data_IF_489382969512
#
_entry.id   IF_489382969512
#
_cell.length_a   1.000
_cell.length_b   1.000
_cell.length_c   1.000
_cell.angle_alpha   90.00
_cell.angle_beta   90.00
_cell.angle_gamma   90.00
#
_symmetry.space_group_name_H-M   'P 1'
#
loop_
_entity.id
_entity.type
_entity.pdbx_description
1 polymer ?
#
# COMPACT_ATOMS: atom_id res chain seq x y z
N UNK A 1 62.13 0.10 39.43
CA UNK A 1 61.40 0.88 39.24
C UNK A 1 61.66 2.13 40.63
N UNK A 2 62.11 3.57 40.17
CA UNK A 2 61.97 4.08 41.84
C UNK A 2 60.69 4.65 41.80
N UNK A 3 60.17 4.13 42.97
CA UNK A 3 58.96 4.75 43.24
C UNK A 3 59.64 6.19 44.35
N UNK A 4 60.19 7.13 44.45
CA UNK A 4 61.16 8.31 44.80
C UNK A 4 60.54 8.83 43.60
N UNK A 5 59.98 8.88 42.45
CA UNK A 5 60.22 10.30 41.33
C UNK A 5 58.91 10.95 41.87
N UNK A 6 57.48 10.26 42.23
CA UNK A 6 56.44 10.87 42.33
C UNK A 6 56.23 11.70 43.81
N UNK A 7 57.17 11.41 44.66
CA UNK A 7 57.42 12.10 45.71
C UNK A 7 58.36 13.78 45.72
N UNK A 8 58.88 13.75 44.46
CA UNK A 8 59.38 15.21 44.04
C UNK A 8 58.00 16.23 43.47
N UNK A 9 57.95 17.22 44.10
CA UNK A 9 56.98 18.24 43.36
C UNK A 9 57.23 18.64 42.14
N UNK A 10 58.70 18.84 41.84
CA UNK A 10 58.73 19.79 40.62
C UNK A 10 58.55 18.41 39.45
N UNK A 11 59.34 17.03 39.58
CA UNK A 11 58.75 16.33 38.82
C UNK A 11 57.52 15.81 38.30
N UNK A 12 56.82 16.03 39.47
CA UNK A 12 55.31 15.72 39.27
C UNK A 12 54.60 17.11 38.30
N UNK A 13 54.52 18.02 38.56
CA UNK A 13 54.85 19.65 37.89
C UNK A 13 54.82 19.19 36.55
N UNK A 14 56.53 18.95 36.06
CA UNK A 14 56.99 18.49 35.24
C UNK A 14 55.89 17.26 33.76
N UNK A 15 55.66 16.24 34.43
CA UNK A 15 54.65 15.24 34.18
C UNK A 15 53.47 16.23 33.88
N UNK A 16 52.49 16.72 34.50
CA UNK A 16 51.82 17.64 34.31
C UNK A 16 51.64 18.17 33.16
N UNK A 17 52.52 19.13 32.72
CA UNK A 17 52.85 19.72 31.86
C UNK A 17 52.96 19.14 30.56
N UNK A 18 53.88 17.88 30.45
CA UNK A 18 54.30 16.78 29.57
C UNK A 18 52.92 16.30 29.18
N UNK A 19 52.13 15.82 30.18
CA UNK A 19 50.49 15.59 29.40
C UNK A 19 49.25 16.51 29.11
N UNK A 20 49.72 17.68 29.54
CA UNK A 20 48.74 18.75 28.90
C UNK A 20 49.00 19.14 27.39
N UNK A 21 50.47 19.46 27.47
CA UNK A 21 51.10 19.37 25.89
C UNK A 21 50.43 18.13 25.19
N UNK A 22 50.67 16.65 25.50
CA UNK A 22 49.94 15.46 24.82
C UNK A 22 48.63 15.65 24.36
N UNK A 23 47.87 16.18 25.06
CA UNK A 23 46.49 16.53 25.69
C UNK A 23 46.14 17.45 24.38
N UNK A 24 46.77 18.40 24.46
CA UNK A 24 46.59 19.98 23.48
C UNK A 24 47.16 19.79 22.10
N UNK A 25 48.22 19.24 21.98
CA UNK A 25 48.71 19.01 20.59
C UNK A 25 48.66 17.70 20.10
N UNK A 26 48.47 16.51 20.21
CA UNK A 26 48.13 14.99 20.29
C UNK A 26 46.88 14.46 19.72
N UNK A 27 45.64 15.01 21.20
CA UNK A 27 44.20 14.51 21.28
C UNK A 27 43.79 15.39 20.29
N UNK A 28 44.01 16.71 20.91
CA UNK A 28 42.60 17.31 20.15
C UNK A 28 42.67 17.99 18.74
N UNK A 29 43.99 17.78 17.55
CA UNK A 29 43.48 17.94 16.45
C UNK A 29 42.94 16.67 16.10
N UNK A 30 43.00 14.94 16.59
CA UNK A 30 42.63 14.18 15.95
C UNK A 30 40.98 14.13 16.29
N UNK A 31 40.86 14.51 17.47
CA UNK A 31 38.97 14.58 17.71
C UNK A 31 38.84 15.88 16.62
N UNK A 32 39.23 17.03 15.99
CA UNK A 32 38.63 17.89 15.38
C UNK A 32 39.57 17.01 13.75
N UNK A 33 40.05 16.68 13.56
CA UNK A 33 40.10 15.91 12.31
C UNK A 33 38.46 15.54 12.16
N UNK A 34 37.96 14.41 12.92
CA UNK A 34 36.74 13.58 12.88
C UNK A 34 35.45 14.87 12.80
N UNK A 35 35.80 15.82 13.18
CA UNK A 35 34.37 17.36 13.29
C UNK A 35 34.65 17.91 12.09
N UNK A 36 35.98 18.11 11.42
CA UNK A 36 36.05 18.53 9.88
C UNK A 36 35.80 17.44 8.57
N UNK A 37 35.85 16.09 8.76
CA UNK A 37 35.91 15.37 7.76
C UNK A 37 34.14 16.33 7.22
N UNK A 38 34.20 16.07 5.60
CA UNK A 38 33.47 17.06 4.62
C UNK A 38 33.04 15.75 3.58
N UNK A 39 31.50 15.75 3.98
CA UNK A 39 31.26 14.76 2.37
C UNK A 39 30.16 15.52 1.09
N UNK A 40 30.07 14.90 0.28
CA UNK A 40 28.74 15.43 -0.83
C UNK A 40 27.93 15.31 -0.45
N UNK A 41 26.67 15.94 -0.90
CA UNK A 41 25.45 15.92 -0.41
C UNK A 41 24.83 16.28 -1.70
N UNK A 42 23.32 16.04 -1.78
CA UNK A 42 22.18 16.48 -2.87
C UNK A 42 21.54 17.31 -1.72
N UNK A 43 21.04 18.64 -2.25
CA UNK A 43 19.87 19.24 -1.77
C UNK A 43 19.26 19.77 -2.81
N UNK A 44 18.11 20.29 -2.61
CA UNK A 44 17.41 21.16 -3.32
C UNK A 44 17.47 22.11 -4.07
N UNK A 45 17.59 22.87 -4.77
CA UNK A 45 18.21 24.25 -5.62
C UNK A 45 17.04 25.30 -5.82
N UNK A 46 15.59 24.81 -6.55
CA UNK A 46 14.69 25.13 -6.55
C UNK A 46 13.64 25.41 -5.46
N UNK A 47 12.59 26.58 -5.84
CA UNK A 47 12.29 26.78 -4.15
C UNK A 47 11.45 25.42 -3.30
N UNK A 48 10.63 24.75 -4.50
CA UNK A 48 9.95 23.73 -3.96
C UNK A 48 9.54 22.44 -4.90
N UNK A 49 10.23 21.21 -4.45
CA UNK A 49 9.64 20.01 -5.69
C UNK A 49 8.43 19.24 -4.98
N UNK A 50 7.27 19.55 -5.85
CA UNK A 50 6.00 18.67 -5.17
C UNK A 50 5.83 17.38 -4.86
N UNK A 51 5.63 16.52 -3.80
CA UNK A 51 5.32 15.40 -4.17
C UNK A 51 5.13 14.86 -5.56
N UNK A 52 4.99 13.52 -6.17
CA UNK A 52 5.17 12.92 -7.37
C UNK A 52 5.92 14.10 -8.39
N UNK A 53 6.80 14.90 -8.45
CA UNK A 53 7.58 15.50 -9.03
C UNK A 53 8.25 14.73 -9.57
N UNK A 54 8.82 14.29 -10.94
CA UNK A 54 10.19 13.29 -11.45
C UNK A 54 11.27 14.73 -11.52
N UNK A 55 12.27 14.26 -10.55
CA UNK A 55 13.05 14.98 -10.04
C UNK A 55 14.57 15.18 -11.16
N UNK A 56 14.79 16.14 -11.81
CA UNK A 56 15.91 16.28 -12.60
C UNK A 56 16.44 17.09 -12.05
N UNK A 57 18.22 17.02 -13.09
CA UNK A 57 19.16 17.55 -12.70
C UNK A 57 18.86 19.48 -12.33
N UNK A 58 18.43 19.94 -12.86
CA UNK A 58 17.88 21.28 -12.66
C UNK A 58 17.19 21.62 -11.26
N UNK A 59 16.77 21.02 -10.96
CA UNK A 59 15.92 21.31 -9.59
C UNK A 59 16.81 20.67 -8.42
N UNK A 60 17.78 20.07 -8.79
CA UNK A 60 19.08 20.12 -7.38
C UNK A 60 20.10 20.32 -7.42
N UNK A 61 21.13 20.55 -6.25
CA UNK A 61 22.61 20.38 -6.79
C UNK A 61 23.50 19.71 -5.87
N UNK A 62 24.61 19.37 -5.80
CA UNK A 62 25.71 18.82 -5.08
C UNK A 62 26.35 20.04 -4.43
N UNK A 63 26.57 19.68 -2.82
CA UNK A 63 27.40 20.43 -2.21
C UNK A 63 28.23 19.59 -1.35
N UNK A 64 29.34 20.43 -0.65
CA UNK A 64 30.09 19.96 0.54
C UNK A 64 29.60 20.48 2.05
N UNK A 65 29.25 18.94 2.93
CA UNK A 65 28.68 19.70 3.77
C UNK A 65 29.91 18.87 4.96
N UNK A 66 29.27 18.80 6.54
CA UNK A 66 29.73 18.21 7.64
C UNK A 66 29.36 17.21 7.75
N UNK A 67 30.09 15.98 7.53
CA UNK A 67 29.83 14.61 8.35
C UNK A 67 28.81 14.60 9.77
N UNK A 68 29.62 15.10 10.46
CA UNK A 68 28.99 15.80 11.80
C UNK A 68 27.46 15.19 11.85
N UNK A 69 26.28 14.49 12.02
CA UNK A 69 24.93 15.28 12.28
C UNK A 69 23.83 14.64 11.01
N UNK A 70 25.04 14.03 9.95
CA UNK A 70 24.00 13.72 8.90
C UNK A 70 23.72 12.49 9.16
N UNK A 71 22.22 12.27 8.29
CA UNK A 71 21.35 10.95 8.44
C UNK A 71 22.31 10.47 7.31
N UNK A 72 22.57 9.09 7.50
CA UNK A 72 23.03 7.84 6.46
C UNK A 72 22.17 7.76 5.51
N UNK A 73 21.44 8.14 5.50
CA UNK A 73 19.85 8.55 4.34
C UNK A 73 20.45 9.28 3.33
N UNK A 74 21.09 10.10 3.57
CA UNK A 74 20.86 11.62 2.75
C UNK A 74 21.64 11.20 1.62
N UNK A 75 21.22 11.67 0.02
CA UNK A 75 21.36 11.24 -1.09
C UNK A 75 23.07 11.76 -1.12
N UNK A 76 24.28 11.16 -1.76
CA UNK A 76 25.60 11.91 -2.04
C UNK A 76 26.07 12.24 -3.23
N UNK A 77 25.37 11.58 -4.34
CA UNK A 77 25.27 12.46 -5.97
C UNK A 77 23.94 12.13 -6.61
N UNK A 78 23.72 13.01 -7.62
CA UNK A 78 22.77 13.27 -8.64
C UNK A 78 22.16 11.89 -9.14
N UNK A 79 23.12 11.00 -9.49
CA UNK A 79 22.44 9.86 -9.48
C UNK A 79 21.92 8.75 -8.63
N UNK A 80 21.75 8.88 -7.70
CA UNK A 80 21.03 8.63 -6.58
C UNK A 80 19.67 9.24 -6.51
N UNK A 81 19.53 10.57 -7.19
CA UNK A 81 18.02 11.38 -6.92
C UNK A 81 17.33 11.93 -8.08
N UNK A 82 18.40 12.00 -9.48
CA UNK A 82 17.97 12.37 -10.71
C UNK A 82 17.83 11.25 -11.08
N UNK A 83 15.88 11.08 -12.30
CA UNK A 83 15.59 10.43 -12.52
C UNK A 83 14.29 9.50 -11.60
N UNK A 84 14.55 9.79 -10.49
CA UNK A 84 12.92 9.54 -9.33
C UNK A 84 11.90 10.71 -9.18
N UNK A 85 11.40 9.62 -8.35
CA UNK A 85 9.67 11.18 -8.03
C UNK A 85 10.32 11.38 -6.64
N UNK A 86 9.73 12.49 -6.31
CA UNK A 86 9.76 13.04 -5.04
C UNK A 86 8.49 12.23 -4.47
N UNK A 87 8.80 11.60 -3.02
CA UNK A 87 7.61 10.81 -2.10
C UNK A 87 7.11 11.63 -1.43
N UNK A 88 8.03 12.77 -1.13
CA UNK A 88 7.61 14.00 -0.02
C UNK A 88 7.66 15.79 -0.73
N UNK A 89 6.89 16.71 -0.17
CA UNK A 89 7.21 17.78 -0.75
C UNK A 89 8.47 18.47 -0.04
N UNK A 90 9.26 18.14 -1.08
CA UNK A 90 10.76 19.65 -0.15
C UNK A 90 10.96 20.65 -0.90
N UNK A 91 12.00 21.73 -0.11
CA UNK A 91 11.84 22.84 0.05
C UNK A 91 13.30 23.21 -0.49
N UNK A 92 13.49 24.22 -1.08
CA UNK A 92 15.08 24.93 -1.14
C UNK A 92 15.53 24.69 0.26
N UNK A 93 17.09 23.97 -0.66
CA UNK A 93 18.45 23.86 0.66
C UNK A 93 18.13 22.85 1.74
N UNK A 94 16.65 22.12 1.38
CA UNK A 94 16.37 20.74 1.77
C UNK A 94 17.54 19.68 1.44
N UNK A 95 17.92 18.86 2.09
CA UNK A 95 18.83 17.97 2.23
C UNK A 95 18.22 16.54 1.60
N UNK A 96 18.22 15.84 0.74
CA UNK A 96 17.22 15.14 0.19
C UNK A 96 18.23 13.80 0.69
N UNK A 97 17.02 12.99 1.48
CA UNK A 97 17.09 11.84 2.01
C UNK A 97 16.52 10.98 0.37
N UNK A 98 17.26 9.62 0.49
CA UNK A 98 16.85 8.39 -0.42
C UNK A 98 15.75 7.95 -0.42
N UNK A 99 15.16 7.61 1.11
CA UNK A 99 13.87 7.24 1.59
C UNK A 99 12.96 8.01 1.07
N UNK A 100 12.80 9.53 0.38
CA UNK A 100 11.84 10.56 0.39
C UNK A 100 11.31 10.36 -1.20
N UNK A 101 12.05 9.61 -1.71
CA UNK A 101 12.50 9.06 -3.73
C UNK A 101 12.08 7.74 -3.71
N UNK A 102 10.82 8.05 -4.52
CA UNK A 102 10.43 6.51 -5.23
C UNK A 102 10.78 6.13 -6.74
N UNK A 103 11.10 5.08 -7.27
CA UNK A 103 11.52 4.95 -8.68
C UNK A 103 10.07 4.70 -9.67
N UNK A 104 8.88 4.77 -9.21
CA UNK A 104 7.74 4.39 -10.14
C UNK A 104 6.85 6.01 -9.62
N UNK A 105 6.04 6.76 -10.58
CA UNK A 105 5.52 7.93 -10.98
C UNK A 105 4.44 7.83 -9.16
N UNK A 106 4.13 8.41 -8.83
CA UNK A 106 3.38 8.79 -7.58
C UNK A 106 1.47 8.81 -8.64
N UNK A 107 1.24 7.92 -8.78
CA UNK A 107 -0.36 8.63 -9.14
C UNK A 107 -1.11 9.38 -7.87
N UNK A 108 -2.42 9.62 -8.49
CA UNK A 108 -3.21 10.34 -7.59
C UNK A 108 -3.80 9.04 -7.34
N UNK A 109 -4.07 7.60 -7.43
CA UNK A 109 -4.24 6.37 -6.67
C UNK A 109 -3.33 5.31 -6.57
N UNK A 110 -2.30 5.70 -5.19
CA UNK A 110 -1.15 5.06 -5.11
C UNK A 110 -1.48 3.66 -4.60
N UNK A 111 -2.42 3.27 -4.59
CA UNK A 111 -3.16 1.87 -3.75
C UNK A 111 -3.19 0.78 -5.04
N UNK A 112 -3.66 1.62 -6.12
CA UNK A 112 -3.35 0.94 -7.39
C UNK A 112 -2.22 0.18 -7.60
N UNK A 113 -1.23 1.05 -7.71
CA UNK A 113 0.20 0.24 -7.81
C UNK A 113 0.42 -0.81 -7.24
N UNK A 114 -0.11 -0.80 -6.31
CA UNK A 114 0.59 -2.17 -5.52
C UNK A 114 -0.31 -3.47 -5.66
N UNK A 115 -0.76 -3.56 -6.88
CA UNK A 115 -1.75 -4.68 -7.36
C UNK A 115 -0.65 -5.50 -8.38
N UNK A 116 -0.20 -6.72 -8.00
CA UNK A 116 0.33 -7.14 -8.17
C UNK A 116 -0.30 -8.32 -9.95
N UNK A 117 -1.14 -8.14 -10.22
CA UNK A 117 -2.02 -9.18 -11.11
C UNK A 117 -2.66 -10.63 -10.13
N UNK A 118 -2.62 -10.56 -8.88
CA UNK A 118 -3.35 -11.75 -8.25
C UNK A 118 -4.53 -11.52 -7.61
N UNK A 119 -4.56 -9.75 -7.04
CA UNK A 119 -5.77 -9.04 -6.77
C UNK A 119 -6.25 -8.17 -7.96
N UNK A 120 -7.40 -7.83 -7.56
CA UNK A 120 -8.31 -6.80 -8.43
C UNK A 120 -8.67 -5.48 -7.26
N UNK A 121 -8.38 -4.53 -7.32
CA UNK A 121 -9.13 -3.22 -7.38
C UNK A 121 -10.61 -3.20 -7.77
N UNK A 122 -11.82 -3.33 -6.85
CA UNK A 122 -13.34 -2.90 -7.48
C UNK A 122 -13.87 -2.19 -6.84
N UNK A 123 -14.56 -1.08 -6.95
CA UNK A 123 -15.71 0.03 -6.41
C UNK A 123 -17.53 -0.99 -5.89
N UNK A 124 -17.86 -0.86 -5.06
CA UNK A 124 -19.15 -1.23 -4.91
C UNK A 124 -19.78 0.33 -4.03
N UNK A 125 -20.83 0.44 -4.69
CA UNK A 125 -22.03 1.13 -4.03
C UNK A 125 -22.06 1.23 -2.60
N UNK A 126 -22.07 1.99 -1.76
CA UNK A 126 -22.55 2.14 -0.49
C UNK A 126 -24.29 2.68 -0.59
N UNK A 127 -24.89 2.36 -0.66
CA UNK A 127 -26.79 2.79 -0.56
C UNK A 127 -27.17 3.69 0.62
N UNK A 128 -26.52 3.82 1.53
CA UNK A 128 -27.18 4.59 2.70
C UNK A 128 -25.94 4.70 3.57
N UNK A 129 -26.01 5.83 4.92
CA UNK A 129 -25.12 5.92 5.69
C UNK A 129 -24.71 4.83 6.35
N UNK A 130 -25.86 4.20 6.86
CA UNK A 130 -26.05 3.21 7.79
C UNK A 130 -25.81 1.99 7.13
N UNK A 131 -25.71 1.64 5.80
CA UNK A 131 -24.95 0.61 5.37
C UNK A 131 -23.54 0.67 5.09
N UNK A 132 -22.93 2.10 4.96
CA UNK A 132 -21.73 2.14 4.87
C UNK A 132 -21.32 2.27 5.95
N UNK A 133 -21.30 1.78 7.31
CA UNK A 133 -20.39 2.31 8.65
C UNK A 133 -20.27 3.58 8.97
N UNK A 134 -21.57 4.42 8.51
CA UNK A 134 -21.99 5.70 8.80
C UNK A 134 -20.75 6.90 8.66
N UNK A 135 -20.51 6.44 7.41
CA UNK A 135 -18.98 7.38 6.76
C UNK A 135 -17.91 7.22 7.54
N UNK A 136 -17.78 6.09 8.25
CA UNK A 136 -16.64 5.91 8.72
C UNK A 136 -14.88 5.22 8.44
N UNK A 137 -15.51 4.42 7.20
CA UNK A 137 -14.83 3.50 6.47
C UNK A 137 -13.29 4.14 5.62
N UNK A 138 -12.41 3.66 6.18
CA UNK A 138 -11.04 4.50 5.60
C UNK A 138 -10.19 2.86 4.90
N UNK A 139 -9.24 3.94 4.21
CA UNK A 139 -8.23 2.90 3.19
C UNK A 139 -7.70 1.90 4.69
N UNK A 140 -7.35 0.80 4.65
CA UNK A 140 -6.55 -0.36 5.70
C UNK A 140 -7.50 -0.90 6.35
N UNK A 141 -9.28 -0.55 6.51
CA UNK A 141 -9.78 -1.26 7.41
C UNK A 141 -9.72 -2.41 6.57
N UNK A 142 -10.60 -3.42 7.38
CA UNK A 142 -10.90 -4.57 6.93
C UNK A 142 -12.26 -4.84 7.42
N UNK A 143 -13.08 -5.42 6.55
CA UNK A 143 -14.23 -5.50 6.56
C UNK A 143 -15.11 -6.67 6.42
N UNK A 144 -16.42 -7.03 7.07
CA UNK A 144 -17.24 -7.96 6.56
C UNK A 144 -18.54 -7.52 5.71
N UNK A 145 -18.75 -7.89 4.46
CA UNK A 145 -19.99 -7.53 3.53
C UNK A 145 -21.05 -8.66 4.00
N UNK A 146 -22.09 -7.85 4.08
CA UNK A 146 -23.63 -8.53 4.11
C UNK A 146 -24.25 -8.50 2.94
N UNK A 147 -24.89 -9.50 2.13
CA UNK A 147 -25.83 -9.10 1.04
C UNK A 147 -27.14 -9.27 1.14
N UNK A 148 -27.86 -8.53 0.63
CA UNK A 148 -29.10 -8.33 0.59
C UNK A 148 -30.20 -8.64 -0.93
N UNK A 149 -30.70 -9.55 -0.78
CA UNK A 149 -31.10 -10.22 -2.12
C UNK A 149 -32.33 -9.21 -2.35
N UNK A 150 -32.30 -8.72 -3.46
CA UNK A 150 -33.37 -7.35 -4.01
C UNK A 150 -34.69 -8.07 -4.11
N UNK A 151 -34.86 -9.13 -4.49
CA UNK A 151 -36.55 -10.25 -4.49
C UNK A 151 -36.73 -10.60 -3.65
N UNK A 152 -36.34 -11.14 -2.62
CA UNK A 152 -36.74 -11.89 -1.41
C UNK A 152 -36.32 -11.55 -0.11
N UNK A 153 -35.60 -10.03 0.08
CA UNK A 153 -35.28 -9.20 1.14
C UNK A 153 -34.29 -10.04 1.95
N UNK A 154 -33.79 -11.25 1.50
CA UNK A 154 -33.27 -12.31 2.68
C UNK A 154 -31.58 -11.85 2.46
N UNK A 155 -31.20 -11.50 3.88
CA UNK A 155 -29.90 -10.90 4.04
C UNK A 155 -29.11 -11.94 4.64
N UNK A 156 -28.03 -12.10 4.03
CA UNK A 156 -26.70 -13.09 4.00
C UNK A 156 -25.54 -12.49 3.99
N UNK A 157 -24.26 -13.38 5.69
CA UNK A 157 -23.11 -13.06 5.35
C UNK A 157 -22.32 -13.79 4.72
N UNK A 158 -21.96 -14.18 3.24
CA UNK A 158 -21.30 -14.94 2.35
C UNK A 158 -19.81 -14.96 2.91
N UNK A 159 -19.13 -16.57 3.17
CA UNK A 159 -18.00 -16.57 3.48
C UNK A 159 -16.70 -15.91 2.29
N UNK A 160 -17.06 -16.09 1.48
CA UNK A 160 -16.04 -15.37 0.56
C UNK A 160 -16.18 -13.73 0.63
N UNK A 161 -16.94 -12.93 1.43
CA UNK A 161 -17.09 -11.63 1.52
C UNK A 161 -16.27 -11.28 3.09
N UNK A 162 -16.08 -12.35 3.75
CA UNK A 162 -15.60 -12.25 5.41
C UNK A 162 -14.97 -11.48 5.86
N UNK A 163 -13.48 -11.01 5.32
CA UNK A 163 -12.27 -10.24 5.22
C UNK A 163 -12.26 -9.55 4.24
N UNK A 164 -12.31 -8.37 4.24
CA UNK A 164 -11.75 -7.73 2.91
C UNK A 164 -10.71 -6.70 3.22
N UNK A 165 -10.11 -6.11 2.65
CA UNK A 165 -9.64 -4.98 3.23
C UNK A 165 -10.27 -3.74 1.58
N UNK A 166 -10.47 -2.65 2.62
CA UNK A 166 -10.82 -1.03 2.26
C UNK A 166 -9.43 -0.87 1.56
N UNK A 167 -9.28 -0.85 -0.06
CA UNK A 167 -8.14 0.34 -0.45
C UNK A 167 -8.52 1.65 -0.51
N UNK A 168 -9.67 2.39 -0.66
CA UNK A 168 -10.75 3.08 -1.08
C UNK A 168 -11.67 3.61 -0.43
N UNK A 169 -11.92 5.26 0.19
CA UNK A 169 -13.17 5.28 0.18
C UNK A 169 -13.98 6.47 -0.96
N UNK A 170 -14.80 6.73 -1.39
CA UNK A 170 -15.01 7.82 -2.70
C UNK A 170 -16.08 8.39 -2.33
N UNK A 171 -16.10 9.77 -1.85
CA UNK A 171 -17.28 10.60 -1.64
C UNK A 171 -17.85 11.03 -2.98
N UNK A 172 -19.38 11.30 -2.69
CA UNK A 172 -19.97 11.69 -3.61
C UNK A 172 -19.52 12.52 -4.76
N UNK A 173 -18.29 13.21 -4.72
CA UNK A 173 -18.10 14.12 -5.75
C UNK A 173 -16.88 13.33 -6.61
N UNK A 174 -16.87 12.27 -6.41
CA UNK A 174 -15.80 11.54 -6.62
C UNK A 174 -14.41 11.63 -6.54
N UNK A 175 -14.08 12.40 -5.37
CA UNK A 175 -13.03 12.54 -4.79
C UNK A 175 -12.59 11.32 -3.77
N UNK A 176 -11.38 10.64 -3.78
CA UNK A 176 -11.19 9.73 -2.84
C UNK A 176 -11.36 10.63 -1.30
N UNK A 177 -11.72 9.93 -0.08
CA UNK A 177 -11.79 10.34 1.35
C UNK A 177 -10.06 10.50 1.98
N UNK A 178 -9.03 11.34 1.89
CA UNK A 178 -8.35 11.57 2.51
C UNK A 178 -7.98 12.11 4.28
N UNK A 179 -8.09 11.07 5.29
CA UNK A 179 -7.82 11.44 6.58
C UNK A 179 -6.91 12.34 6.58
N UNK A 180 -6.91 13.81 6.53
CA UNK A 180 -5.81 15.05 6.81
C UNK A 180 -5.48 15.25 8.03
N UNK A 181 -6.22 14.55 9.20
CA UNK A 181 -6.10 14.60 10.74
C UNK A 181 -6.30 15.51 11.34
N UNK A 182 -6.81 16.80 10.70
CA UNK A 182 -7.37 17.86 10.86
C UNK A 182 -8.71 18.52 9.88
N UNK A 183 -9.82 18.79 10.58
CA UNK A 183 -11.28 19.38 9.96
C UNK A 183 -10.78 19.91 9.27
N UNK A 184 -10.74 19.64 7.73
CA UNK A 184 -10.61 20.17 6.17
C UNK A 184 -11.72 21.51 6.51
N UNK A 185 -11.49 23.23 7.15
CA UNK A 185 -12.50 24.15 7.14
C UNK A 185 -13.27 24.57 6.11
N UNK A 186 -12.77 23.40 4.43
CA UNK A 186 -13.24 23.43 3.31
C UNK A 186 -14.52 23.03 2.85
N UNK A 187 -15.22 22.09 3.40
CA UNK A 187 -16.16 21.03 4.04
C UNK A 187 -17.25 21.99 3.32
N UNK A 188 -17.47 22.28 2.22
CA UNK A 188 -18.34 23.92 2.22
C UNK A 188 -19.60 22.94 1.77
N UNK A 189 -20.23 21.74 1.38
CA UNK A 189 -21.16 20.94 1.94
C UNK A 189 -21.52 19.47 2.24
N UNK A 190 -22.12 19.70 3.35
CA UNK A 190 -22.01 18.61 4.26
C UNK A 190 -22.52 16.93 3.22
N UNK A 191 -23.39 17.21 2.47
CA UNK A 191 -23.98 16.23 1.58
C UNK A 191 -22.44 16.00 0.62
N UNK A 192 -21.34 16.63 0.17
CA UNK A 192 -20.89 16.04 -0.77
C UNK A 192 -19.58 15.10 -0.07
N UNK A 193 -19.83 15.31 1.44
CA UNK A 193 -18.44 14.07 2.12
C UNK A 193 -19.05 13.34 2.12
N UNK A 194 -20.21 12.54 1.59
CA UNK A 194 -20.90 11.18 2.33
C UNK A 194 -20.21 10.44 1.11
N UNK A 195 -19.31 9.53 1.69
CA UNK A 195 -19.12 8.19 0.97
C UNK A 195 -20.30 7.87 0.12
N UNK A 196 -19.82 7.74 -1.23
CA UNK A 196 -20.93 7.07 -2.33
C UNK A 196 -20.30 5.38 -2.67
N UNK A 197 -18.76 5.27 -2.42
CA UNK A 197 -18.57 3.84 -2.88
C UNK A 197 -17.29 3.92 -2.29
N UNK A 198 -16.87 2.57 -2.02
CA UNK A 198 -15.60 1.52 -1.65
C UNK A 198 -15.29 0.96 -2.44
N UNK A 199 -13.74 0.96 -2.31
CA UNK A 199 -12.77 0.15 -3.56
C UNK A 199 -12.25 -0.50 -2.43
N UNK A 200 -12.20 -1.96 -3.04
CA UNK A 200 -11.92 -3.40 -2.36
C UNK A 200 -10.97 -4.27 -2.98
N UNK A 201 -10.16 -4.78 -2.29
CA UNK A 201 -8.67 -5.62 -2.31
C UNK A 201 -9.26 -6.87 -2.26
N UNK A 202 -9.75 -7.75 -3.99
CA UNK A 202 -10.13 -8.69 -3.53
C UNK A 202 -9.76 -9.86 -4.96
N UNK A 203 -9.82 -11.01 -4.81
CA UNK A 203 -9.61 -11.89 -5.88
C UNK A 203 -10.63 -11.65 -7.04
N UNK A 204 -10.54 -12.89 -8.09
CA UNK A 204 -11.44 -12.50 -9.16
C UNK A 204 -12.57 -13.15 -8.76
N UNK A 205 -12.71 -14.52 -7.88
CA UNK A 205 -14.19 -15.09 -7.54
C UNK A 205 -14.77 -14.15 -6.48
N UNK A 206 -14.24 -13.60 -6.17
CA UNK A 206 -15.15 -12.14 -4.78
C UNK A 206 -15.08 -10.61 -5.97
N UNK A 207 -14.28 -10.98 -6.66
CA UNK A 207 -15.11 -9.41 -7.47
C UNK A 207 -16.37 -9.64 -8.74
N UNK A 208 -16.26 -10.79 -9.11
CA UNK A 208 -17.73 -11.37 -9.93
C UNK A 208 -18.39 -11.70 -9.18
N UNK A 209 -18.10 -11.74 -7.40
CA UNK A 209 -19.37 -12.18 -6.57
C UNK A 209 -19.96 -10.61 -6.51
N UNK A 210 -18.85 -9.84 -6.01
CA UNK A 210 -19.49 -8.73 -6.12
C UNK A 210 -20.10 -7.89 -7.03
N UNK A 211 -19.40 -7.59 -8.50
CA UNK A 211 -20.31 -7.56 -9.56
C UNK A 211 -21.58 -8.22 -9.45
N UNK A 212 -22.46 -9.09 -9.20
CA UNK A 212 -23.95 -9.98 -9.35
C UNK A 212 -24.32 -8.76 -7.92
N UNK A 213 -23.86 -8.92 -6.99
CA UNK A 213 -24.26 -8.81 -6.24
C UNK A 213 -25.05 -7.06 -5.98
N UNK A 214 -24.02 -6.03 -7.10
CA UNK A 214 -24.07 -5.31 -7.20
C UNK A 214 -24.95 -4.87 -8.10
N UNK A 215 -25.54 -5.40 -9.06
CA UNK A 215 -27.19 -5.78 -9.92
C UNK A 215 -28.25 -6.08 -9.25
N UNK A 216 -28.15 -7.38 -8.26
CA UNK A 216 -29.02 -8.00 -8.20
C UNK A 216 -29.54 -7.74 -6.69
N UNK A 217 -28.81 -7.25 -5.79
CA UNK A 217 -28.99 -6.86 -4.22
C UNK A 217 -28.55 -5.64 -3.56
N UNK A 218 -27.55 -5.35 -2.65
CA UNK A 218 -27.49 -4.49 -1.90
C UNK A 218 -26.00 -5.19 -1.12
N UNK A 219 -25.69 -4.24 -0.73
CA UNK A 219 -24.08 -4.26 0.57
C UNK A 219 -24.69 -3.69 1.63
N UNK A 220 -24.11 -4.17 2.48
CA UNK A 220 -24.13 -3.43 4.17
C UNK A 220 -22.76 -3.95 5.14
N UNK A 221 -21.89 -2.87 4.80
CA UNK A 221 -20.29 -3.24 5.33
C UNK A 221 -20.52 -3.05 6.90
N UNK A 222 -19.75 -4.26 7.33
CA UNK A 222 -19.58 -4.09 9.21
C UNK A 222 -18.08 -3.90 8.87
N UNK A 223 -17.68 -3.02 9.95
CA UNK A 223 -15.95 -3.04 10.33
C UNK A 223 -15.78 -4.27 11.64
N UNK A 224 -14.19 -5.10 10.82
CA UNK A 224 -14.20 -6.15 11.50
C UNK A 224 -13.01 -5.38 12.34
N UNK A 225 -11.95 -5.06 11.80
CA UNK A 225 -10.28 -4.83 12.20
C UNK A 225 -10.01 -3.10 11.84
N UNK A 226 -9.58 -2.28 12.72
CA UNK A 226 -8.74 -0.77 12.05
C UNK A 226 -7.51 -1.22 13.00
N UNK A 227 -6.17 -1.37 12.39
CA UNK A 227 -5.00 -1.05 13.06
C UNK A 227 -3.77 -1.44 12.51
N UNK A 228 -2.76 -2.01 12.86
CA UNK A 228 -1.88 -2.61 12.38
C UNK A 228 -1.72 -3.41 11.45
N UNK A 229 -0.75 -2.95 9.74
CA UNK A 229 -0.65 -3.92 8.95
C UNK A 229 -1.01 -5.73 9.49
N UNK A 230 0.18 -5.71 10.19
CA UNK A 230 0.67 -7.05 11.09
C UNK A 230 -0.89 -7.71 10.89
N UNK A 231 -1.46 -7.23 12.24
CA UNK A 231 -3.23 -7.95 12.40
C UNK A 231 -3.97 -7.85 11.19
N UNK A 232 -4.15 -6.81 10.82
CA UNK A 232 -4.97 -6.72 9.18
C UNK A 232 -4.17 -8.21 8.67
N UNK A 233 -3.65 -8.22 8.43
CA UNK A 233 -2.92 -9.69 7.59
C UNK A 233 -3.22 -10.79 8.25
N UNK A 234 -2.99 -10.84 9.50
CA UNK A 234 -4.01 -12.10 9.84
C UNK A 234 -5.43 -12.64 9.32
N UNK A 235 -6.75 -11.19 9.66
CA UNK A 235 -7.60 -11.69 9.07
C UNK A 235 -8.00 -12.10 7.26
N UNK A 236 -6.84 -11.51 6.57
CA UNK A 236 -6.39 -11.84 5.48
C UNK A 236 -6.09 -13.18 5.02
N UNK A 237 -5.45 -13.68 5.73
CA UNK A 237 -4.66 -15.09 5.70
C UNK A 237 -6.11 -16.05 5.91
N UNK A 238 -6.66 -15.28 6.83
CA UNK A 238 -8.11 -16.93 7.13
C UNK A 238 -8.89 -16.55 5.43
N UNK A 239 -9.21 -15.08 5.29
CA UNK A 239 -9.75 -15.31 3.96
C UNK A 239 -8.96 -16.01 2.64
N UNK A 240 -7.83 -16.04 2.93
CA UNK A 240 -7.11 -16.96 1.84
C UNK A 240 -7.30 -18.66 1.82
N UNK A 241 -6.98 -18.82 3.07
CA UNK A 241 -7.21 -20.21 3.56
C UNK A 241 -8.46 -21.20 3.12
N UNK A 242 -9.80 -20.03 3.40
CA UNK A 242 -11.02 -20.19 2.76
C UNK A 242 -10.71 -20.99 1.21
N UNK A 243 -10.36 -19.91 0.57
CA UNK A 243 -10.17 -20.29 -1.18
C UNK A 243 -9.42 -21.69 -1.08
N UNK A 244 -8.06 -21.94 -0.83
CA UNK A 244 -7.67 -22.58 -0.52
C UNK A 244 -8.15 -24.03 -0.52
N UNK A 245 -8.60 -24.04 0.99
CA UNK A 245 -9.35 -25.23 0.81
C UNK A 245 -10.64 -25.45 0.08
N UNK A 246 -11.29 -24.88 -0.38
CA UNK A 246 -12.19 -24.64 -1.50
C UNK A 246 -12.01 -25.16 -3.05
N UNK A 247 -10.55 -24.85 -3.14
CA UNK A 247 -10.06 -24.93 -4.63
C UNK A 247 -9.89 -26.58 -4.43
N UNK A 248 -9.41 -27.29 -3.32
CA UNK A 248 -8.62 -28.64 -2.88
C UNK A 248 -9.69 -29.47 -3.22
N UNK A 249 -10.49 -29.11 -2.34
CA UNK A 249 -12.15 -29.92 -2.47
C UNK A 249 -12.79 -29.94 -3.32
N UNK A 250 -12.59 -28.75 -4.69
CA UNK A 250 -13.04 -29.30 -5.53
C UNK A 250 -12.23 -30.15 -6.61
N UNK A 251 -10.91 -30.21 -6.53
CA UNK A 251 -10.36 -31.36 -7.03
C UNK A 251 -10.55 -32.67 -6.72
N UNK A 252 -10.88 -32.82 -5.47
CA UNK A 252 -10.94 -34.03 -5.03
C UNK A 252 -12.49 -34.79 -5.12
N UNK A 253 -13.49 -34.18 -6.38
CA UNK A 253 -14.28 -35.05 -6.87
C UNK A 253 -14.16 -35.85 -8.03
N UNK A 254 -14.17 -36.79 -7.87
CA UNK A 254 -14.06 -37.66 -9.36
C UNK A 254 -15.15 -37.19 -10.46
N UNK A 255 -14.48 -37.37 -11.44
CA UNK A 255 -15.65 -36.23 -13.02
C UNK A 255 -15.64 -37.86 -12.85
N UNK A 256 -17.00 -37.77 -12.51
CA UNK A 256 -18.25 -38.78 -12.77
C UNK A 256 -18.39 -38.65 -14.04
N UNK A 257 -18.06 -39.68 -15.55
CA UNK A 257 -18.25 -40.14 -16.44
C UNK A 257 -19.44 -39.35 -17.58
N UNK A 258 -18.69 -39.18 -18.43
CA UNK A 258 -19.06 -38.42 -19.56
C UNK A 258 -18.83 -40.18 -20.40
N UNK A 259 -19.96 -41.17 -19.90
CA UNK A 259 -20.60 -42.31 -20.91
C UNK A 259 -20.58 -41.80 -22.43
N UNK A 260 -20.07 -41.92 -23.05
CA UNK A 260 -19.87 -42.16 -24.67
C UNK A 260 -20.70 -43.72 -25.01
N UNK A 261 -22.30 -42.87 -24.98
CA UNK A 261 -22.82 -44.29 -25.96
C UNK A 261 -22.98 -43.66 -27.05
N UNK A 262 -22.29 -44.50 -27.64
CA UNK A 262 -22.57 -44.80 -29.40
C UNK A 262 -23.08 -45.91 -29.07
N UNK A 263 -24.96 -46.00 -29.96
CA UNK A 263 -25.03 -46.48 -30.49
C UNK A 263 -25.80 -46.41 -31.82
N UNK A 264 -24.77 -47.29 -32.53
CA UNK A 264 -25.08 -47.38 -33.83
C UNK A 264 -26.20 -48.45 -34.24
N UNK A 265 -27.36 -47.96 -34.68
CA UNK A 265 -28.14 -48.67 -35.64
C UNK A 265 -28.85 -48.39 -36.47
N UNK A 266 -28.53 -48.91 -37.91
CA UNK A 266 -29.08 -48.84 -38.98
C UNK A 266 -30.29 -49.34 -39.14
N UNK A 267 -31.19 -49.08 -40.11
CA UNK A 267 -32.40 -49.98 -40.80
C UNK A 267 -33.38 -49.61 -40.45
N UNK A 268 -34.59 -48.78 -40.74
CA UNK A 268 -35.11 -49.32 -41.98
C UNK A 268 -35.75 -48.42 -42.59
N UNK A 269 -35.92 -48.01 -44.18
CA UNK A 269 -37.34 -48.35 -44.76
C UNK A 269 -38.53 -48.68 -45.21
N UNK A 270 -39.53 -48.92 -45.35
CA UNK A 270 -40.16 -48.65 -46.36
C UNK A 270 -40.80 -47.40 -47.10
N UNK A 271 -40.89 -48.15 -48.26
CA UNK A 271 -41.14 -47.13 -49.61
C UNK A 271 -42.81 -47.05 -49.37
N UNK A 272 -43.43 -45.98 -49.95
CA UNK A 272 -44.48 -45.66 -50.76
C UNK A 272 -45.94 -46.04 -50.58
N UNK A 273 -46.96 -45.06 -50.34
CA UNK A 273 -47.97 -45.21 -51.15
C UNK A 273 -48.53 -43.82 -51.71
N UNK A 274 -48.59 -43.10 -52.67
CA UNK A 274 -50.10 -42.47 -53.33
C UNK A 274 -51.47 -42.53 -53.21
N UNK A 275 -51.56 -41.72 -53.02
CA UNK A 275 -52.72 -42.10 -53.40
C UNK A 275 -53.83 -40.26 -53.24
N UNK A 276 -54.41 -40.08 -54.28
CA UNK A 276 -55.27 -38.72 -54.57
C UNK A 276 -56.55 -38.79 -54.37
N UNK A 277 -57.28 -37.87 -54.63
CA UNK A 277 -58.67 -37.88 -54.43
C UNK A 277 -59.23 -36.93 -53.33
N UNK A 278 -60.16 -36.39 -53.17
CA UNK A 278 -60.57 -35.13 -54.01
C UNK A 278 -61.90 -34.59 -52.86
N UNK A 279 -62.41 -33.91 -52.81
CA UNK A 279 -63.46 -33.02 -53.02
C UNK A 279 -62.93 -31.91 -51.85
#
# INVERSE_FOLDING_TARGET
>A
MNKNIFKNRTVVGIICIVLAFIVCFAITPLFNAGLKAQTEAVRVKVDVIPKGTLITESMVEVYTRGVSGMPDTTAQSLGEVVGRYADVEMRKNADISTTWLSNTPLTAYEYLTKLDGNKVAISVTIPSFAKGGSGKAEAGDIIMLFTTNRDTGETTQLPQLRYIEVLAVTISSGADKEYSGTPNEKESNPEESLPATVTLLVNAEQARLLANIEETGSLHLAFVYRGTRENAEKFLAVQEEYFTEKEDKAEDKPQQGQSNGQNTEQENMPQEVDERDGE
#
